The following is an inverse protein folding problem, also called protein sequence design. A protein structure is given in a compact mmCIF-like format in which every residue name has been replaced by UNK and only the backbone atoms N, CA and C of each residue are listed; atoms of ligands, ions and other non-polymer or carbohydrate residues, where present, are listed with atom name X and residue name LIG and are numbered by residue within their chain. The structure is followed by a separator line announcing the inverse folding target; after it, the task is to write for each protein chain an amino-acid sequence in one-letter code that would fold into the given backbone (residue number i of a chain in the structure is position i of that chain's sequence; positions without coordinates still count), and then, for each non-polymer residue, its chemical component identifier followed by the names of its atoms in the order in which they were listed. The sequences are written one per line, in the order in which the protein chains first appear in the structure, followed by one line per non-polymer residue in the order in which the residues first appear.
data_IF_633208362823
#
_entry.id   IF_633208362823
#
_cell.length_a   1.000
_cell.length_b   1.000
_cell.length_c   1.000
_cell.angle_alpha   90.00
_cell.angle_beta   90.00
_cell.angle_gamma   90.00
#
_symmetry.space_group_name_H-M   'P 1'
#
loop_
_entity.id
_entity.type
_entity.pdbx_description
1 polymer ?
#
# COMPACT_ATOMS: atom_id res chain seq x y z
N UNK A 1 4.40 16.54 0.20
CA UNK A 1 3.87 15.92 0.84
C UNK A 1 4.72 15.66 1.92
N UNK A 2 4.25 15.65 3.33
CA UNK A 2 4.74 14.94 4.11
C UNK A 2 3.64 14.02 5.14
N UNK A 3 3.79 13.52 6.20
CA UNK A 3 3.01 12.35 6.90
C UNK A 3 1.70 13.56 7.53
N UNK A 4 2.21 14.69 7.55
CA UNK A 4 1.15 15.53 8.09
C UNK A 4 -0.10 15.27 6.88
N UNK A 5 0.45 15.85 5.99
CA UNK A 5 -0.99 15.99 4.67
C UNK A 5 -1.19 14.39 4.72
N UNK A 6 -0.55 13.23 4.55
CA UNK A 6 -1.21 12.42 4.36
C UNK A 6 -1.64 11.27 5.06
N UNK A 7 -1.75 11.53 6.68
CA UNK A 7 -3.04 11.53 7.09
C UNK A 7 -4.33 12.26 7.17
N UNK A 8 -4.42 13.46 6.68
CA UNK A 8 -5.48 14.12 6.08
C UNK A 8 -6.07 13.38 5.09
N UNK A 9 -4.92 13.04 4.20
CA UNK A 9 -5.86 12.51 2.53
C UNK A 9 -5.79 11.04 2.99
N UNK A 10 -5.76 10.68 3.75
CA UNK A 10 -5.68 8.90 3.85
C UNK A 10 -7.46 8.91 3.90
N UNK A 11 -8.18 8.01 3.27
CA UNK A 11 -9.42 7.35 3.80
C UNK A 11 -9.22 6.61 5.26
N UNK A 12 -10.79 6.36 5.37
CA UNK A 12 -10.94 5.06 6.56
C UNK A 12 -10.55 4.06 6.01
N UNK A 13 -10.06 3.03 7.11
CA UNK A 13 -9.42 1.82 6.89
C UNK A 13 -9.82 0.46 5.62
N UNK A 14 -11.28 0.64 6.06
CA UNK A 14 -12.08 -0.12 4.89
C UNK A 14 -12.18 0.22 3.64
N UNK A 15 -11.66 1.34 3.08
CA UNK A 15 -11.87 2.29 2.26
C UNK A 15 -10.25 1.98 1.73
N UNK A 16 -9.29 1.73 2.41
CA UNK A 16 -7.75 2.07 2.61
C UNK A 16 -7.31 0.06 2.49
N UNK A 17 -8.16 -0.78 2.83
CA UNK A 17 -7.49 -1.95 2.46
C UNK A 17 -8.32 -2.22 1.45
N UNK A 18 -9.78 -1.99 0.76
CA UNK A 18 -10.04 -1.88 -0.23
C UNK A 18 -9.67 -1.37 -1.85
N UNK A 19 -8.56 -0.34 -1.73
CA UNK A 19 -7.84 0.04 -2.40
C UNK A 19 -6.67 -0.59 -2.41
N UNK A 20 -5.96 -1.67 -1.44
CA UNK A 20 -5.14 -1.95 -1.13
C UNK A 20 -4.83 -3.38 -1.84
N UNK A 21 -6.15 -3.98 -1.97
CA UNK A 21 -6.16 -5.43 -2.56
C UNK A 21 -6.69 -4.77 -4.15
N UNK A 22 -7.19 -3.92 -4.26
CA UNK A 22 -7.15 -3.70 -5.62
C UNK A 22 -6.13 -3.39 -6.41
N UNK A 23 -5.12 -2.44 -5.98
CA UNK A 23 -3.91 -2.27 -6.26
C UNK A 23 -3.07 -3.94 -6.56
N UNK A 24 -3.25 -4.56 -5.12
CA UNK A 24 -2.61 -6.13 -5.78
C UNK A 24 -3.11 -6.50 -6.93
N UNK A 25 -4.63 -7.14 -6.87
CA UNK A 25 -4.99 -7.57 -8.14
C UNK A 25 -4.56 -6.83 -9.99
N UNK A 26 -4.79 -5.73 -9.16
CA UNK A 26 -4.34 -4.98 -10.80
C UNK A 26 -2.67 -4.91 -11.21
N UNK A 27 -1.77 -5.06 -10.30
CA UNK A 27 -0.29 -5.40 -10.49
C UNK A 27 -0.18 -6.74 -10.64
N UNK A 28 -1.05 -7.79 -10.19
CA UNK A 28 -0.86 -9.24 -10.50
C UNK A 28 -1.23 -9.25 -12.14
N UNK A 29 -2.29 -8.65 -12.76
CA UNK A 29 -3.05 -9.01 -13.79
C UNK A 29 -1.73 -7.74 -14.62
N UNK A 30 -1.69 -6.73 -14.52
CA UNK A 30 -0.34 -6.53 -15.51
C UNK A 30 0.91 -7.01 -15.29
N UNK A 31 1.66 -7.22 -14.14
CA UNK A 31 3.15 -8.24 -14.20
C UNK A 31 2.85 -8.95 -12.92
N UNK A 32 2.62 -10.29 -13.53
CA UNK A 32 2.66 -11.29 -12.43
C UNK A 32 3.89 -11.65 -11.79
N UNK A 33 5.12 -11.04 -12.72
CA UNK A 33 6.48 -11.72 -12.25
C UNK A 33 7.27 -10.69 -11.04
N UNK A 34 7.25 -9.95 -11.34
CA UNK A 34 7.25 -8.78 -9.66
C UNK A 34 6.17 -7.93 -9.50
N UNK A 35 5.41 -8.09 -8.91
CA UNK A 35 4.11 -7.07 -8.19
C UNK A 35 4.47 -6.48 -7.28
N UNK A 36 4.71 -5.34 -7.89
CA UNK A 36 4.74 -4.01 -6.82
C UNK A 36 4.42 -3.64 -5.49
N UNK A 37 2.58 -4.51 -5.74
CA UNK A 37 1.44 -4.27 -4.74
C UNK A 37 1.50 -5.31 -4.42
N UNK A 38 1.22 -5.86 -3.35
CA UNK A 38 0.68 -7.21 -2.69
C UNK A 38 0.19 -6.97 -1.36
N UNK A 39 -1.35 -7.91 -1.25
CA UNK A 39 -2.06 -7.93 -0.27
C UNK A 39 -2.29 -9.57 0.49
N UNK A 40 -1.85 -9.95 1.37
CA UNK A 40 -2.39 -10.85 1.95
C UNK A 40 -3.04 -11.09 3.01
N UNK A 41 -4.70 -11.54 3.12
CA UNK A 41 -5.49 -11.48 3.87
C UNK A 41 -5.25 -12.48 4.85
N UNK A 42 -5.24 -12.63 5.96
CA UNK A 42 -5.25 -13.25 7.19
C UNK A 42 -3.24 -13.83 7.29
N UNK A 43 -2.90 -12.85 7.17
CA UNK A 43 -1.33 -12.65 7.39
C UNK A 43 -0.81 -13.30 8.23
N UNK A 44 -1.67 -12.88 9.28
CA UNK A 44 -1.69 -13.05 10.94
C UNK A 44 -2.82 -13.31 11.91
N UNK A 45 -3.12 -14.45 11.27
CA UNK A 45 -4.65 -14.73 12.08
C UNK A 45 -5.71 -14.02 11.32
N UNK A 46 -6.42 -12.93 11.89
CA UNK A 46 -7.34 -12.27 11.56
C UNK A 46 -6.93 -10.94 10.87
N UNK A 47 -5.47 -10.31 10.95
CA UNK A 47 -4.83 -9.06 10.34
C UNK A 47 -4.38 -9.56 8.66
N UNK A 48 -4.67 -8.02 8.54
CA UNK A 48 -4.54 -8.85 6.63
C UNK A 48 -2.94 -7.15 6.77
N UNK A 49 -2.65 -7.99 5.59
CA UNK A 49 -0.60 -7.05 5.57
C UNK A 49 -1.04 -6.96 3.51
N UNK A 50 -1.17 -5.35 3.87
CA UNK A 50 -0.55 -4.42 2.32
C UNK A 50 0.72 -4.32 2.33
N UNK A 51 1.47 -4.75 1.10
CA UNK A 51 2.90 -4.01 0.86
C UNK A 51 3.13 -3.73 -0.60
N UNK A 52 3.96 -2.64 -0.40
CA UNK A 52 4.51 -2.31 -1.36
C UNK A 52 5.94 -2.30 -1.37
N UNK A 53 6.80 -3.08 -2.62
CA UNK A 53 8.20 -2.13 -2.56
C UNK A 53 8.56 -2.12 -4.25
N UNK A 54 9.29 -1.42 -4.56
CA UNK A 54 9.40 -0.92 -5.61
C UNK A 54 10.75 -1.46 -6.52
N UNK A 55 11.41 -1.88 -5.75
CA UNK A 55 12.29 -3.01 -6.19
C UNK A 55 13.62 -2.42 -5.94
N UNK A 56 13.87 -0.79 -5.84
CA UNK A 56 14.79 0.13 -5.96
C UNK A 56 14.98 0.74 -4.29
N UNK A 57 14.17 0.34 -3.02
CA UNK A 57 14.79 0.62 -1.55
C UNK A 57 13.60 0.90 -0.94
N UNK A 58 12.53 1.46 -1.83
CA UNK A 58 11.26 2.12 -1.11
C UNK A 58 10.49 0.93 -0.85
N UNK A 59 10.02 1.20 0.11
CA UNK A 59 9.14 -0.14 0.57
C UNK A 59 7.71 0.83 1.93
N UNK A 60 6.66 0.01 1.62
CA UNK A 60 5.77 0.76 2.86
C UNK A 60 5.22 -0.76 3.24
N UNK A 61 4.86 -0.73 4.11
CA UNK A 61 3.43 -1.91 4.95
C UNK A 61 2.36 -1.33 5.82
N UNK A 62 1.22 -1.93 5.11
CA UNK A 62 -0.16 -2.01 5.81
C UNK A 62 -0.63 -2.81 6.83
N UNK A 63 -0.63 -2.80 8.29
CA UNK A 63 -1.07 -4.06 9.26
C UNK A 63 -2.58 -3.67 9.34
N UNK A 64 -3.55 -4.51 9.01
CA UNK A 64 -5.25 -4.19 9.41
C UNK A 64 -5.03 -4.84 10.35
N UNK A 65 -5.37 -4.50 11.28
CA UNK A 65 -5.75 -5.75 12.88
C UNK A 65 -6.91 -5.21 13.35
N UNK A 66 -7.49 -6.09 14.48
CA UNK A 66 -8.72 -6.02 15.11
C UNK A 66 -8.59 -4.82 16.25
N UNK A 67 -7.48 -4.65 16.31
CA UNK A 67 -6.92 -3.09 17.44
C UNK A 67 -7.11 -1.57 16.44
N UNK A 68 -6.38 -2.06 15.30
CA UNK A 68 -6.79 -0.92 14.33
C UNK A 68 -5.98 -0.70 13.23
N UNK A 69 -5.41 -0.11 12.35
CA UNK A 69 -4.47 0.19 11.16
C UNK A 69 -3.03 0.70 11.86
N UNK A 70 -1.52 -0.20 11.07
CA UNK A 70 -0.27 0.47 11.67
C UNK A 70 0.08 0.72 10.25
N UNK A 71 0.58 1.80 9.75
CA UNK A 71 0.79 2.58 8.71
C UNK A 71 2.14 2.76 8.66
N UNK A 72 3.48 1.89 7.80
CA UNK A 72 4.44 2.46 7.78
C UNK A 72 5.24 2.66 6.87
N UNK A 73 6.38 3.21 5.90
CA UNK A 73 7.10 3.28 5.06
C UNK A 73 8.11 3.73 5.35
N UNK A 74 9.00 3.05 4.07
CA UNK A 74 10.59 3.61 3.92
C UNK A 74 10.80 3.92 2.85
N UNK A 75 11.53 5.32 3.02
CA UNK A 75 11.81 5.79 1.54
C UNK A 75 13.34 6.57 1.67
N UNK A 76 14.02 5.10 1.15
CA UNK A 76 15.75 5.37 1.56
C UNK A 76 16.42 6.67 1.09
N UNK A 77 15.74 7.28 -0.27
CA UNK A 77 16.50 8.78 -0.63
C UNK A 77 16.03 10.13 -0.10
N UNK A 78 15.19 10.12 1.18
CA UNK A 78 14.40 11.37 1.78
C UNK A 78 15.21 11.99 2.93
N UNK A 79 15.40 13.07 3.76
CA UNK A 79 15.64 13.64 4.43
C UNK A 79 15.61 12.84 5.74
N UNK A 80 14.62 12.00 6.10
CA UNK A 80 14.46 11.81 7.98
C UNK A 80 14.85 10.12 7.24
N UNK A 81 15.73 9.31 6.43
CA UNK A 81 16.02 8.05 5.97
C UNK A 81 16.79 8.13 7.23
N UNK A 82 16.88 7.24 8.00
CA UNK A 82 17.86 6.55 9.30
C UNK A 82 19.06 5.80 9.01
N UNK A 83 19.07 5.85 7.81
CA UNK A 83 20.38 5.55 7.45
C UNK A 83 21.30 7.10 7.04
N UNK A 84 20.84 8.01 7.57
CA UNK A 84 21.58 9.45 7.48
C UNK A 84 22.43 9.57 8.17
N UNK A 85 22.54 8.84 9.39
CA UNK A 85 23.67 8.76 10.37
C UNK A 85 24.43 7.42 10.86
N UNK A 86 25.02 7.12 11.66
CA UNK A 86 25.48 5.89 12.22
C UNK A 86 25.59 6.06 13.89
N UNK A 87 25.04 5.65 14.91
CA UNK A 87 24.64 4.30 14.63
C UNK A 87 23.05 4.92 14.37
N UNK A 88 22.01 3.96 13.44
CA UNK A 88 21.32 4.32 12.72
C UNK A 88 20.10 4.71 14.11
N UNK A 89 19.20 5.77 13.43
CA UNK A 89 18.30 6.94 14.03
C UNK A 89 17.02 7.05 13.71
N UNK A 90 15.92 6.97 14.16
CA UNK A 90 14.60 7.09 13.88
C UNK A 90 14.90 9.10 13.85
N UNK A 91 14.08 9.66 12.87
CA UNK A 91 13.70 10.99 12.83
C UNK A 91 12.99 11.23 14.02
N UNK A 92 13.00 12.51 15.01
CA UNK A 92 12.45 12.59 16.16
C UNK A 92 11.11 12.63 16.22
N UNK A 93 10.11 12.23 16.72
CA UNK A 93 9.48 11.72 17.06
C UNK A 93 8.24 10.70 16.15
N UNK A 94 9.11 10.01 15.61
CA UNK A 94 8.17 9.07 14.69
C UNK A 94 7.17 8.40 15.00
N UNK A 95 7.53 7.90 16.34
CA UNK A 95 6.66 6.83 16.76
C UNK A 95 5.72 6.80 18.11
N UNK A 96 6.20 8.54 18.22
CA UNK A 96 5.95 9.18 19.71
C UNK A 96 4.54 9.10 19.53
N UNK A 97 4.06 8.51 20.66
CA UNK A 97 2.10 8.39 20.73
C UNK A 97 1.62 7.13 19.90
N UNK A 98 2.74 6.30 19.45
CA UNK A 98 2.35 4.85 18.86
C UNK A 98 1.15 4.42 20.50
N UNK A 99 -0.48 3.82 19.67
CA UNK A 99 -0.92 3.32 20.79
C UNK A 99 -0.52 1.75 20.88
N UNK A 100 -0.48 1.40 22.76
CA UNK A 100 0.31 0.07 23.24
C UNK A 100 -0.40 -1.24 22.46
N UNK A 101 -1.10 -1.14 21.72
CA UNK A 101 -2.38 -2.02 21.42
C UNK A 101 -1.66 -2.01 19.90
N UNK A 102 -1.34 -0.99 19.18
CA UNK A 102 -0.04 -1.31 17.51
C UNK A 102 1.73 -1.59 17.91
N UNK A 103 2.01 -1.06 19.26
CA UNK A 103 3.48 -0.71 19.38
C UNK A 103 4.10 -1.96 19.21
N UNK A 104 3.80 -3.67 19.12
CA UNK A 104 4.08 -4.39 18.91
C UNK A 104 4.56 -4.93 17.03
N UNK A 105 4.09 -4.10 16.15
CA UNK A 105 4.90 -3.57 15.03
C UNK A 105 5.67 -3.14 14.81
N UNK A 106 6.20 -2.27 15.20
CA UNK A 106 7.92 -1.65 14.62
C UNK A 106 8.94 -2.34 15.58
N UNK A 107 8.43 -3.15 16.86
CA UNK A 107 9.58 -4.22 16.98
C UNK A 107 9.44 -5.71 16.49
N UNK A 108 8.65 -6.00 15.48
CA UNK A 108 8.83 -7.14 15.03
C UNK A 108 9.65 -7.45 13.84
N UNK A 109 10.33 -8.75 14.14
CA UNK A 109 11.79 -9.16 13.09
C UNK A 109 11.01 -9.14 11.48
N UNK A 110 9.99 -9.05 11.34
CA UNK A 110 9.40 -9.39 10.01
C UNK A 110 9.69 -7.60 9.55
N UNK A 111 9.73 -7.12 10.18
CA UNK A 111 9.36 -5.54 10.09
C UNK A 111 11.19 -4.91 9.58
N UNK A 112 11.95 -5.43 10.66
CA UNK A 112 13.58 -5.26 10.91
C UNK A 112 14.14 -5.36 10.06
N UNK A 113 14.99 -4.40 9.24
CA UNK A 113 16.09 -4.81 8.75
C UNK A 113 17.74 -4.56 9.62
N UNK A 114 18.19 -5.73 9.61
CA UNK A 114 19.24 -6.23 10.91
C UNK A 114 18.93 -5.75 11.97
N UNK A 115 17.51 -5.81 12.91
CA UNK A 115 17.27 -5.48 13.99
C UNK A 115 17.02 -3.82 14.78
N UNK A 116 16.69 -3.42 13.03
CA UNK A 116 16.04 -2.68 13.28
C UNK A 116 14.90 -1.94 12.17
N UNK A 117 13.83 -1.05 12.77
CA UNK A 117 13.01 -1.06 12.05
C UNK A 117 12.99 0.54 11.14
N UNK A 118 13.64 0.22 10.37
CA UNK A 118 14.11 1.46 8.68
C UNK A 118 12.51 1.59 8.39
N UNK A 119 11.78 3.31 9.23
CA UNK A 119 11.16 3.54 8.18
C UNK A 119 11.26 5.18 8.50
N UNK A 120 10.57 6.05 7.60
CA UNK A 120 10.74 7.48 7.91
C UNK A 120 8.65 7.94 7.87
N UNK A 121 8.45 7.27 7.68
CA UNK A 121 6.84 7.55 8.03
C UNK A 121 6.24 6.44 8.87
N UNK A 122 5.77 6.98 9.78
CA UNK A 122 4.51 6.18 10.62
C UNK A 122 3.16 6.91 10.46
N UNK A 123 2.14 6.36 10.47
CA UNK A 123 0.99 6.68 10.76
C UNK A 123 -0.11 5.71 11.58
N UNK A 124 -1.20 5.53 12.30
CA UNK A 124 -2.00 4.31 12.61
C UNK A 124 -3.29 5.05 12.84
N UNK A 125 -4.36 4.24 12.67
CA UNK A 125 -5.74 4.44 12.55
C UNK A 125 -6.64 3.69 14.01
N UNK A 126 -6.71 4.04 15.62
CA UNK A 126 -7.29 3.09 16.31
C UNK A 126 -8.84 2.33 15.90
N UNK A 127 -9.11 1.46 16.05
CA UNK A 127 -10.24 1.34 16.56
C UNK A 127 -11.19 1.64 17.15
N UNK A 128 -12.17 2.60 16.80
CA UNK A 128 -12.93 3.79 17.30
C UNK A 128 -12.84 5.00 17.05
N UNK A 129 -11.37 5.58 16.69
CA UNK A 129 -11.29 6.47 16.40
C UNK A 129 -11.93 7.06 15.26
N UNK A 130 -11.47 9.00 15.29
CA UNK A 130 -12.17 9.81 14.34
C UNK A 130 -11.32 10.09 13.16
N UNK A 131 -9.64 9.64 13.39
CA UNK A 131 -8.78 9.72 12.01
C UNK A 131 -7.63 9.08 12.09
N UNK A 132 -6.88 9.21 10.91
CA UNK A 132 -5.81 9.04 11.44
C UNK A 132 -4.62 10.08 12.16
N UNK A 133 -3.56 9.09 12.78
CA UNK A 133 -2.34 9.76 13.69
C UNK A 133 -1.44 9.93 13.21
N UNK A 134 -0.42 10.38 13.35
CA UNK A 134 1.04 10.23 13.53
C UNK A 134 1.81 10.70 15.11
N UNK A 135 3.07 10.52 14.67
CA UNK A 135 4.34 11.59 15.78
C UNK A 135 3.59 13.02 15.82
N UNK A 136 4.55 13.94 16.65
CA UNK A 136 5.01 14.88 16.55
C UNK A 136 5.97 15.14 16.09
N UNK A 137 6.61 14.50 14.42
CA UNK A 137 7.43 14.77 13.63
C UNK A 137 7.10 16.36 13.27
N UNK A 138 8.46 16.89 13.73
CA UNK A 138 8.94 18.14 12.65
C UNK A 138 9.74 18.14 11.33
N UNK A 139 9.44 18.66 10.95
CA UNK A 139 10.26 19.29 9.41
C UNK A 139 10.69 20.64 9.26
N UNK A 140 11.91 20.91 8.74
CA UNK A 140 12.49 21.91 7.90
C UNK A 140 11.97 22.41 7.30
N UNK A 141 12.57 23.48 6.41
CA UNK A 141 11.55 23.87 4.73
C UNK A 141 13.14 22.80 4.22
N UNK A 142 11.49 22.20 2.90
CA UNK A 142 12.43 21.24 2.17
C UNK A 142 12.69 19.95 2.57
N UNK A 143 12.96 19.27 4.01
CA UNK A 143 13.14 18.23 4.63
C UNK A 143 11.62 17.52 4.30
N UNK A 144 12.07 16.30 3.73
CA UNK A 144 10.99 15.09 3.52
C UNK A 144 11.20 13.96 3.99
N UNK A 145 9.79 13.38 4.92
CA UNK A 145 9.98 11.72 5.05
C UNK A 145 9.92 10.37 4.12
N UNK A 146 9.57 11.54 2.34
CA UNK A 146 9.00 10.58 1.31
C UNK A 146 7.81 10.23 1.50
N UNK A 147 6.71 10.56 2.21
CA UNK A 147 4.98 10.47 1.83
C UNK A 147 4.83 10.63 0.74
N UNK A 148 4.94 11.74 0.19
CA UNK A 148 4.33 11.52 -1.16
C UNK A 148 4.89 10.92 -2.14
N UNK A 149 6.08 10.59 -2.49
CA UNK A 149 6.26 9.25 -3.29
C UNK A 149 6.18 7.62 -3.18
N UNK A 150 5.56 7.33 -1.68
CA UNK A 150 5.58 6.47 -1.35
C UNK A 150 4.18 5.94 -1.32
N UNK A 151 3.01 7.03 -0.71
CA UNK A 151 1.42 6.65 -0.79
C UNK A 151 0.90 7.58 -1.61
N UNK A 152 1.28 8.52 -2.50
CA UNK A 152 0.28 9.10 -3.27
C UNK A 152 -0.44 9.02 -3.94
N UNK A 153 -0.08 8.06 -4.97
CA UNK A 153 -1.09 7.37 -5.46
C UNK A 153 -2.00 6.38 -4.19
N UNK A 154 -1.93 5.58 -3.33
CA UNK A 154 -2.53 5.24 -2.64
C UNK A 154 -3.07 6.12 -1.74
N UNK A 155 -3.33 7.51 -1.35
CA UNK A 155 -3.97 8.61 -1.42
C UNK A 155 -4.90 9.02 -2.05
N UNK A 156 -4.41 9.32 -3.31
CA UNK A 156 -5.83 9.56 -3.98
C UNK A 156 -6.48 8.51 -4.58
N UNK A 157 -6.06 7.29 -5.20
CA UNK A 157 -6.66 6.35 -5.29
C UNK A 157 -7.59 6.54 -6.14
N UNK A 158 -7.77 7.28 -7.03
CA UNK A 158 -8.44 7.82 -8.52
C UNK A 158 -7.86 6.32 -9.24
N UNK A 159 -8.64 6.35 -10.34
CA UNK A 159 -8.96 5.58 -11.52
C UNK A 159 -8.04 6.63 -12.40
N UNK A 160 -8.07 7.34 -12.76
CA UNK A 160 -6.90 8.74 -13.57
C UNK A 160 -5.37 8.68 -12.39
N UNK A 161 -4.94 8.36 -11.67
CA UNK A 161 -3.84 8.26 -10.84
C UNK A 161 -3.17 6.95 -11.10
N UNK A 162 -4.07 5.94 -10.79
CA UNK A 162 -3.63 4.02 -11.38
C UNK A 162 -3.44 4.09 -12.61
N UNK A 163 -4.05 4.69 -13.06
CA UNK A 163 -3.23 4.40 -15.08
C UNK A 163 -1.90 5.22 -14.92
N UNK A 164 -2.60 6.43 -14.85
CA UNK A 164 -1.52 7.61 -15.32
C UNK A 164 0.03 6.98 -14.73
N UNK A 165 0.25 6.43 -13.07
CA UNK A 165 1.14 5.47 -12.74
C UNK A 165 1.26 4.35 -13.75
N UNK A 166 0.42 3.18 -13.99
CA UNK A 166 0.37 1.65 -14.69
C UNK A 166 1.20 2.54 -15.95
N UNK A 167 0.61 3.59 -16.72
CA UNK A 167 1.71 3.51 -18.08
C UNK A 167 2.73 3.86 -18.23
N UNK A 168 3.54 4.66 -17.03
CA UNK A 168 4.76 4.99 -16.70
C UNK A 168 5.28 3.77 -16.50
N UNK A 169 4.41 3.15 -15.03
CA UNK A 169 5.48 2.20 -14.71
C UNK A 169 5.91 0.51 -15.26
N UNK A 170 4.60 0.62 -16.31
CA UNK A 170 5.04 -0.43 -17.46
C UNK A 170 5.03 -0.49 -18.43
N UNK A 171 4.67 1.13 -18.70
CA UNK A 171 5.67 1.48 -20.19
C UNK A 171 4.69 1.73 -21.60
N UNK A 172 3.43 1.15 -21.33
CA UNK A 172 2.11 1.01 -22.06
C UNK A 172 0.98 1.67 -21.71
N UNK A 173 0.39 1.73 -22.90
CA UNK A 173 -1.52 2.07 -22.49
C UNK A 173 -2.14 1.20 -21.79
N UNK A 174 -2.82 1.80 -20.43
CA UNK A 174 -3.87 0.65 -19.75
C UNK A 174 -5.18 0.85 -19.91
N UNK A 175 -6.14 0.35 -19.98
CA UNK A 175 -7.34 0.47 -20.08
C UNK A 175 -8.44 1.38 -19.33
N UNK A 176 -8.81 2.24 -19.00
CA UNK A 176 -9.25 3.17 -17.69
C UNK A 176 -10.62 2.41 -16.99
N UNK A 177 -11.16 1.82 -18.01
CA UNK A 177 -12.75 1.63 -17.83
C UNK A 177 -12.11 0.10 -16.79
N UNK A 178 -11.08 -0.44 -17.12
CA UNK A 178 -11.00 -1.52 -16.76
C UNK A 178 -10.28 -1.63 -15.59
N UNK A 179 -9.30 -0.40 -15.43
CA UNK A 179 -8.95 -0.34 -13.92
C UNK A 179 -9.93 0.13 -13.16
N UNK A 180 -10.94 1.41 -13.29
CA UNK A 180 -11.97 1.50 -12.77
C UNK A 180 -13.38 0.53 -12.48
N UNK A 181 -12.93 -0.21 -13.09
CA UNK A 181 -13.87 -1.41 -12.89
C UNK A 181 -13.31 -2.42 -11.50
N UNK A 182 -11.75 -2.56 -11.70
CA UNK A 182 -11.13 -3.20 -10.33
C UNK A 182 -11.08 -2.35 -9.05
N UNK A 183 -10.67 -1.18 -9.37
CA UNK A 183 -10.81 -0.44 -7.86
C UNK A 183 -12.24 -0.51 -7.47
N UNK A 184 -13.36 0.05 -7.83
CA UNK A 184 -14.88 -0.11 -7.95
C UNK A 184 -15.73 -1.54 -7.32
N UNK A 185 -14.41 -2.48 -7.17
CA UNK A 185 -14.82 -4.08 -6.47
C UNK A 185 -15.84 -4.93 -7.38
N UNK A 186 -15.99 -4.27 -8.72
CA UNK A 186 -16.95 -4.75 -9.59
C UNK A 186 -16.16 -6.35 -9.95
N UNK A 187 -17.39 -7.30 -10.00
CA UNK A 187 -16.72 -8.90 -10.55
C UNK A 187 -16.03 -8.74 -11.64
N UNK A 188 -15.29 -9.68 -11.20
CA UNK A 188 -13.72 -9.49 -12.13
C UNK A 188 -14.11 -10.54 -13.70
N UNK A 189 -13.88 -10.03 -15.06
CA UNK A 189 -14.80 -11.33 -15.63
C UNK A 189 -13.06 -11.14 -17.10
N UNK A 190 -13.12 -12.13 -17.75
CA UNK A 190 -12.08 -12.75 -18.56
C UNK A 190 -12.23 -11.21 -19.53
N UNK A 191 -13.23 -10.97 -19.68
CA UNK A 191 -12.66 -9.12 -20.24
C UNK A 191 -12.16 -8.28 -19.65
N UNK A 192 -12.52 -8.02 -18.53
CA UNK A 192 -11.62 -7.09 -18.04
C UNK A 192 -10.01 -7.50 -17.76
N UNK A 193 -9.74 -8.76 -17.25
CA UNK A 193 -8.15 -9.02 -17.60
C UNK A 193 -7.80 -9.03 -19.26
N UNK A 194 -8.75 -9.68 -19.87
CA UNK A 194 -7.85 -9.54 -21.45
C UNK A 194 -7.36 -7.73 -21.94
N UNK A 195 -8.47 -6.69 -21.61
CA UNK A 195 -8.63 -5.57 -21.91
C UNK A 195 -6.83 -4.80 -20.69
N UNK A 196 -6.61 -5.42 -19.91
CA UNK A 196 -5.66 -4.95 -18.92
C UNK A 196 -4.36 -5.55 -19.33
N UNK A 197 -4.31 -6.71 -19.71
CA UNK A 197 -3.06 -7.88 -20.33
C UNK A 197 -3.67 -9.08 -21.02
N UNK A 198 -3.69 -8.80 -22.55
CA UNK A 198 -4.16 -9.93 -23.08
C UNK A 198 -3.40 -11.33 -23.00
N UNK A 199 -1.98 -11.67 -22.21
CA UNK A 199 -1.27 -12.77 -22.16
C UNK A 199 -1.84 -13.06 -20.21
N UNK A 200 -2.47 -12.29 -20.06
CA UNK A 200 -2.67 -13.18 -18.61
C UNK A 200 -2.96 -14.24 -18.57
N UNK A 201 -2.87 -15.37 -17.57
CA UNK A 201 -3.64 -16.43 -17.57
C UNK A 201 -4.86 -15.78 -16.68
N UNK A 202 -5.80 -15.93 -17.16
CA UNK A 202 -7.42 -15.66 -16.45
C UNK A 202 -7.15 -16.93 -14.96
N UNK A 203 -7.18 -18.07 -15.27
CA UNK A 203 -7.33 -19.18 -14.10
C UNK A 203 -6.81 -18.69 -13.19
N UNK A 204 -5.56 -18.04 -12.94
CA UNK A 204 -4.46 -18.20 -12.07
C UNK A 204 -4.85 -16.38 -11.58
N UNK A 205 -5.58 -15.11 -12.34
CA UNK A 205 -6.09 -14.68 -11.95
C UNK A 205 -7.09 -14.75 -10.97
N UNK A 206 -7.80 -15.25 -11.40
CA UNK A 206 -9.54 -15.57 -11.02
C UNK A 206 -9.12 -16.12 -9.81
N UNK A 207 -8.18 -17.31 -9.45
CA UNK A 207 -7.40 -17.51 -8.17
C UNK A 207 -7.48 -16.57 -7.22
N UNK A 208 -6.21 -15.66 -7.82
CA UNK A 208 -5.85 -14.69 -6.53
C UNK A 208 -7.08 -13.73 -6.43
N UNK A 209 -7.50 -13.39 -7.23
CA UNK A 209 -8.99 -11.96 -6.80
C UNK A 209 -10.01 -12.65 -6.10
N UNK A 210 -10.14 -14.05 -5.76
CA UNK A 210 -11.30 -14.59 -5.25
C UNK A 210 -10.73 -14.73 -3.76
N UNK A 211 -8.80 -14.80 -3.12
CA UNK A 211 -8.24 -14.44 -2.51
C UNK A 211 -8.24 -13.58 -1.86
N UNK A 212 -8.04 -12.05 -2.89
CA UNK A 212 -8.62 -10.92 -2.57
C UNK A 212 -10.14 -10.23 -2.17
N UNK A 213 -10.81 -11.43 -2.16
CA UNK A 213 -11.96 -11.17 -1.99
C UNK A 213 -13.12 -10.43 -3.00
N UNK A 214 -12.33 -10.97 -4.44
CA UNK A 214 -13.22 -10.44 -5.57
C UNK A 214 -14.29 -11.54 -5.71
N UNK A 215 -15.26 -11.17 -6.57
CA UNK A 215 -16.63 -12.03 -6.98
C UNK A 215 -15.74 -11.93 -8.52
N UNK A 216 -16.13 -13.52 -9.12
CA UNK A 216 -15.67 -13.88 -9.98
C UNK A 216 -16.16 -14.17 -10.96
N UNK A 217 -16.71 -14.04 -12.27
CA UNK A 217 -17.83 -14.27 -13.56
C UNK A 217 -17.08 -14.71 -14.84
N UNK A 218 -17.25 -16.19 -14.38
CA UNK A 218 -16.31 -17.09 -14.91
C UNK A 218 -17.25 -17.90 -17.00
N UNK A 219 -17.82 -16.75 -16.85
CA UNK A 219 -19.04 -17.28 -18.63
C UNK A 219 -17.95 -17.22 -19.58
N UNK A 220 -17.93 -17.62 -20.46
CA UNK A 220 -17.40 -17.64 -21.80
C UNK A 220 -18.08 -16.86 -22.68
N UNK A 221 -17.05 -15.13 -22.80
CA UNK A 221 -17.83 -14.24 -24.38
C UNK A 221 -18.21 -15.22 -25.23
N UNK A 222 -19.33 -14.72 -25.66
CA UNK A 222 -19.78 -15.12 -26.61
C UNK A 222 -18.99 -15.10 -28.15
#
# INVERSE_FOLDING_TARGET
MTVHDLVAALPGPTVLAARSRAFALLGSILDASAPMHTFVPGWRGSADLACMENGSGDQYAIVFDAAGVFLHGFDHECDATPWREEPRAHWPGLLDGLPASLAHYPVDPEFQFDGFFDATVCAWYETGADGWRCGPVEFGAGESDGAERLFDLLADGSPGAYVEFAEDYYERPVDPGAVAAVLAGAPLTRRTVASLSPTADFDAIATQARTLGYTVYDRPTP
#
